data_IF_230315405527
#
_entry.id   IF_230315405527
#
_cell.length_a   1.000
_cell.length_b   1.000
_cell.length_c   1.000
_cell.angle_alpha   90.00
_cell.angle_beta   90.00
_cell.angle_gamma   90.00
#
_symmetry.space_group_name_H-M   'P 1'
#
loop_
_entity.id
_entity.type
_entity.pdbx_description
1 polymer ?
#
# COMPACT_ATOMS: atom_id res chain seq x y z
N UNK A 1 2.50 -1.18 -19.60
CA UNK A 1 1.70 -0.16 -19.13
C UNK A 1 2.01 0.99 -19.80
N UNK A 2 0.65 1.85 -20.21
CA UNK A 2 0.77 3.08 -20.89
C UNK A 2 0.56 4.48 -19.60
N UNK A 3 1.11 5.39 -19.80
CA UNK A 3 0.70 6.50 -19.49
C UNK A 3 -0.84 6.97 -19.67
N UNK A 4 -1.21 7.64 -19.00
CA UNK A 4 -2.65 8.41 -18.94
C UNK A 4 -2.39 9.47 -20.26
N UNK A 5 -3.76 9.78 -21.09
CA UNK A 5 -3.78 10.52 -22.24
C UNK A 5 -5.52 10.82 -22.24
N UNK A 6 -6.00 12.61 -22.40
CA UNK A 6 -7.07 13.00 -22.69
C UNK A 6 -7.90 12.10 -22.93
N UNK A 7 -8.90 11.48 -22.95
CA UNK A 7 -10.38 11.18 -23.44
C UNK A 7 -11.45 11.87 -23.23
N UNK A 8 -12.82 11.71 -24.22
CA UNK A 8 -14.08 11.96 -24.22
C UNK A 8 -14.27 11.96 -23.00
N UNK A 9 -14.82 13.27 -22.05
CA UNK A 9 -15.20 12.31 -21.04
C UNK A 9 -13.95 12.66 -19.31
N UNK A 10 -12.76 12.37 -19.55
CA UNK A 10 -11.99 11.92 -18.71
C UNK A 10 -10.27 11.55 -19.26
N UNK A 11 -9.81 10.91 -18.47
CA UNK A 11 -8.52 10.27 -18.80
C UNK A 11 -8.88 9.05 -18.86
N UNK A 12 -7.80 8.08 -20.06
CA UNK A 12 -7.51 6.89 -20.13
C UNK A 12 -6.16 6.49 -20.34
N UNK A 13 -5.84 5.24 -19.74
CA UNK A 13 -4.51 4.35 -19.73
C UNK A 13 -4.24 3.08 -20.01
N UNK A 14 -3.77 2.35 -20.58
CA UNK A 14 -4.19 0.73 -21.60
C UNK A 14 -2.90 0.63 -20.80
N UNK A 15 -3.69 -0.84 -20.31
CA UNK A 15 -2.76 -1.60 -19.36
C UNK A 15 -3.33 -3.21 -19.79
N UNK A 16 -2.32 -3.83 -19.77
CA UNK A 16 -2.32 -5.32 -20.17
C UNK A 16 -2.98 -6.40 -18.90
N UNK A 17 -4.18 -6.89 -19.01
CA UNK A 17 -4.81 -7.89 -17.82
C UNK A 17 -4.03 -8.05 -16.75
N UNK A 18 -2.86 -8.66 -17.06
CA UNK A 18 -1.75 -9.00 -15.66
C UNK A 18 -1.32 -7.56 -14.83
N UNK A 19 -0.80 -6.40 -15.46
CA UNK A 19 -0.53 -5.23 -14.89
C UNK A 19 -2.11 -4.69 -14.28
N UNK A 20 -3.28 -4.97 -14.66
CA UNK A 20 -4.34 -4.03 -13.58
C UNK A 20 -4.36 -5.16 -12.47
N UNK A 21 -4.37 -7.06 -12.55
CA UNK A 21 -4.37 -7.66 -11.60
C UNK A 21 -3.72 -7.50 -10.51
N UNK A 22 -1.99 -6.75 -11.05
CA UNK A 22 -1.39 -6.47 -10.54
C UNK A 22 -1.61 -5.36 -9.59
N UNK A 23 -2.20 -4.22 -9.75
CA UNK A 23 -2.45 -3.02 -9.24
C UNK A 23 -3.64 -3.22 -8.11
N UNK A 24 -4.70 -4.27 -8.84
CA UNK A 24 -5.85 -4.42 -7.84
C UNK A 24 -5.18 -5.08 -6.59
N UNK A 25 -4.00 -6.02 -6.70
CA UNK A 25 -3.90 -6.55 -5.69
C UNK A 25 -2.92 -5.69 -4.77
N UNK A 26 -2.43 -5.02 -5.11
CA UNK A 26 -1.86 -3.39 -4.34
C UNK A 26 -2.44 -3.11 -3.47
N UNK A 27 -3.73 -2.66 -3.94
CA UNK A 27 -4.62 -1.79 -3.79
C UNK A 27 -5.74 -2.60 -2.61
N UNK A 28 -5.89 -3.74 -3.07
CA UNK A 28 -6.27 -5.20 -1.88
C UNK A 28 -5.64 -5.23 -0.56
N UNK A 29 -4.18 -5.46 -0.79
CA UNK A 29 -2.96 -5.28 0.41
C UNK A 29 -3.23 -4.22 0.99
N UNK A 30 -3.42 -3.11 0.60
CA UNK A 30 -3.53 -1.78 1.60
C UNK A 30 -4.59 -1.68 2.12
N UNK A 31 -5.84 -2.04 1.55
CA UNK A 31 -6.93 -1.96 1.93
C UNK A 31 -6.90 -3.11 3.28
N UNK A 32 -6.14 -4.13 3.40
CA UNK A 32 -6.32 -5.57 3.97
C UNK A 32 -5.51 -4.55 5.08
N UNK A 33 -4.35 -4.06 5.33
CA UNK A 33 -3.79 -2.99 6.48
C UNK A 33 -4.46 -2.32 7.09
N UNK A 34 -5.43 -1.18 6.44
CA UNK A 34 -5.88 -0.47 6.69
C UNK A 34 -7.30 -1.34 7.96
N UNK A 35 -8.01 -2.51 7.26
CA UNK A 35 -9.06 -3.27 7.99
C UNK A 35 -8.12 -4.15 9.24
N UNK A 36 -6.81 -4.29 9.12
CA UNK A 36 -6.47 -4.95 10.34
C UNK A 36 -5.97 -4.09 11.20
N UNK A 37 -5.89 -2.62 11.26
CA UNK A 37 -5.51 -1.56 12.32
C UNK A 37 -7.31 -1.19 13.13
N UNK A 38 -7.69 -1.82 12.16
CA UNK A 38 -9.38 -0.98 12.41
C UNK A 38 -9.72 -2.39 13.87
N UNK A 39 -9.43 -3.32 13.64
CA UNK A 39 -10.32 -4.66 14.22
C UNK A 39 -9.18 -4.87 15.60
N UNK A 40 -8.33 -3.64 15.94
CA UNK A 40 -7.96 -3.58 17.49
C UNK A 40 -9.01 -3.82 18.75
N UNK A 41 -9.07 -3.85 19.79
CA UNK A 41 -9.43 -4.02 20.67
C UNK A 41 -10.10 -2.51 20.83
N UNK A 42 -10.97 -1.86 21.36
CA UNK A 42 -11.46 -0.64 21.37
C UNK A 42 -10.61 0.02 22.78
N UNK A 43 -8.89 0.96 21.85
CA UNK A 43 -8.73 1.90 23.53
C UNK A 43 -9.83 2.87 24.09
N UNK A 44 -10.32 2.03 25.53
CA UNK A 44 -11.43 2.64 25.90
C UNK A 44 -11.62 1.98 27.38
N UNK A 45 -10.99 1.90 28.32
CA UNK A 45 -11.37 1.20 29.93
C UNK A 45 -10.84 -0.30 30.35
N UNK A 46 -9.58 -0.44 30.55
CA UNK A 46 -9.49 -1.30 31.62
C UNK A 46 -9.40 -0.75 32.94
N UNK A 47 -10.87 -0.82 33.53
CA UNK A 47 -10.91 -0.79 34.89
C UNK A 47 -10.30 -2.11 35.49
N UNK A 48 -9.30 -1.78 36.80
CA UNK A 48 -8.66 -2.90 37.04
C UNK A 48 -9.87 -3.74 38.22
N UNK A 49 -9.66 -4.96 37.97
CA UNK A 49 -9.73 -5.85 39.22
C UNK A 49 -9.88 -7.31 38.61
N UNK A 50 -9.08 -7.64 39.37
CA UNK A 50 -9.17 -9.67 39.26
C UNK A 50 -7.43 -10.17 39.31
N UNK A 51 -7.15 -10.26 40.53
CA UNK A 51 -5.38 -11.39 40.94
C UNK A 51 -6.19 -12.62 40.32
N UNK A 52 -4.72 -13.05 39.71
CA UNK A 52 -4.82 -14.28 39.40
C UNK A 52 -4.11 -15.14 38.80
N UNK A 53 -2.73 -15.66 39.61
CA UNK A 53 -1.41 -16.05 39.60
C UNK A 53 -1.17 -16.62 38.68
N UNK A 54 -0.49 -16.69 36.72
CA UNK A 54 0.79 -17.88 36.82
C UNK A 54 1.35 -17.52 35.61
N UNK A 55 2.76 -17.25 35.57
CA UNK A 55 3.76 -17.38 35.14
C UNK A 55 3.71 -17.81 33.59
N UNK A 56 3.55 -16.95 32.36
CA UNK A 56 4.67 -16.84 31.39
C UNK A 56 5.15 -15.40 31.14
N UNK A 57 6.32 -15.11 30.60
CA UNK A 57 6.56 -13.95 30.36
C UNK A 57 6.12 -13.95 29.11
N UNK A 58 5.10 -12.68 28.17
CA UNK A 58 4.44 -12.25 27.14
C UNK A 58 5.93 -12.03 26.46
N UNK A 59 6.51 -12.58 25.37
CA UNK A 59 7.63 -11.89 24.36
C UNK A 59 6.34 -10.96 23.57
N UNK A 60 6.30 -9.88 23.68
CA UNK A 60 6.34 -8.74 22.83
C UNK A 60 5.36 -9.58 21.74
N UNK A 61 4.16 -9.74 21.58
CA UNK A 61 3.52 -10.82 20.92
C UNK A 61 2.81 -9.87 19.53
N UNK A 62 3.50 -10.21 18.19
CA UNK A 62 2.87 -10.14 16.87
C UNK A 62 1.24 -10.97 16.95
N UNK A 63 0.60 -10.42 17.13
CA UNK A 63 -1.18 -11.04 16.69
C UNK A 63 -1.03 -12.19 15.54
N UNK A 64 -1.53 -13.17 15.98
CA UNK A 64 -1.64 -14.49 15.11
C UNK A 64 -2.72 -13.58 13.55
N UNK A 65 -3.55 -12.62 13.44
CA UNK A 65 -4.11 -12.01 12.86
C UNK A 65 -2.55 -10.71 12.20
N UNK A 66 -1.94 -10.25 13.20
CA UNK A 66 -1.06 -9.53 12.60
C UNK A 66 -0.02 -9.96 11.33
N UNK A 67 0.48 -11.00 11.89
CA UNK A 67 0.73 -12.47 11.08
C UNK A 67 0.17 -12.78 9.70
N UNK A 68 -0.65 -13.14 9.88
CA UNK A 68 -1.80 -13.43 8.80
C UNK A 68 -1.96 -12.57 7.52
N UNK A 69 -2.44 -11.07 8.13
CA UNK A 69 -2.18 -9.68 7.74
C UNK A 69 -0.73 -9.64 6.58
N UNK A 70 0.54 -9.54 7.44
CA UNK A 70 1.80 -9.52 6.69
C UNK A 70 2.02 -10.66 6.20
N UNK A 71 1.88 -11.83 6.14
CA UNK A 71 2.05 -13.08 4.73
C UNK A 71 1.18 -12.96 3.71
N UNK A 72 -0.33 -11.93 3.70
CA UNK A 72 -0.88 -11.55 2.95
C UNK A 72 -0.29 -10.62 2.20
N UNK A 73 0.58 -9.65 2.54
CA UNK A 73 1.42 -8.96 2.20
C UNK A 73 2.61 -8.93 1.01
N UNK A 74 2.79 -10.45 1.26
CA UNK A 74 3.84 -10.69 0.18
C UNK A 74 3.47 -10.38 -1.06
N UNK A 75 4.48 -9.51 -1.67
CA UNK A 75 4.70 -9.27 -2.80
C UNK A 75 5.01 -10.07 -3.88
N UNK A 76 5.13 -11.07 -3.85
CA UNK A 76 5.49 -11.59 -4.96
C UNK A 76 5.54 -11.09 -6.38
N UNK A 77 7.02 -10.80 -7.11
CA UNK A 77 6.47 -10.10 -8.63
C UNK A 77 6.29 -11.72 -9.66
N UNK A 78 5.20 -11.49 -10.55
CA UNK A 78 5.14 -12.19 -11.26
C UNK A 78 5.73 -12.60 -12.06
N UNK A 79 6.62 -13.95 -11.68
CA UNK A 79 7.74 -14.63 -12.15
C UNK A 79 7.41 -15.42 -12.78
N UNK A 80 7.81 -15.84 -14.26
CA UNK A 80 7.28 -17.45 -15.04
C UNK A 80 7.41 -18.19 -14.72
N UNK A 81 6.61 -19.20 -13.90
CA UNK A 81 6.75 -20.42 -13.67
C UNK A 81 6.72 -20.67 -12.28
N UNK A 82 6.65 -20.07 -11.19
CA UNK A 82 6.19 -20.44 -9.86
C UNK A 82 5.39 -20.23 -9.19
N UNK A 83 4.43 -21.73 -8.97
CA UNK A 83 3.58 -22.09 -7.90
C UNK A 83 3.78 -21.59 -6.53
N UNK A 84 2.76 -20.93 -5.77
CA UNK A 84 2.52 -20.16 -4.52
C UNK A 84 2.84 -21.19 -3.15
N UNK A 85 4.08 -21.45 -3.40
CA UNK A 85 4.22 -22.00 -1.91
C UNK A 85 5.89 -21.55 -1.68
N UNK A 86 6.57 -20.73 -1.39
CA UNK A 86 7.71 -20.35 -1.23
C UNK A 86 7.35 -19.45 0.45
N UNK A 87 7.35 -19.39 1.54
CA UNK A 87 7.62 -18.28 2.24
C UNK A 87 8.97 -17.51 2.45
N UNK A 88 8.71 -17.24 2.20
CA UNK A 88 9.87 -15.89 2.24
C UNK A 88 10.27 -15.69 3.81
N UNK A 89 10.86 -16.34 4.47
CA UNK A 89 11.44 -15.55 5.90
C UNK A 89 12.00 -14.30 6.18
N UNK A 90 11.75 -13.67 5.48
CA UNK A 90 12.51 -12.47 6.01
C UNK A 90 11.44 -11.72 7.44
N UNK A 91 11.62 -11.20 7.83
CA UNK A 91 11.08 -10.70 9.42
C UNK A 91 10.02 -9.32 8.66
N UNK A 92 9.11 -9.48 8.83
CA UNK A 92 8.24 -8.58 8.09
C UNK A 92 8.82 -6.94 8.88
N UNK A 93 8.81 -5.89 8.06
CA UNK A 93 8.69 -4.64 9.01
C UNK A 93 7.87 -4.17 9.24
N UNK A 94 7.75 -3.82 10.42
CA UNK A 94 6.78 -3.62 11.69
C UNK A 94 5.52 -2.87 10.88
N UNK A 95 4.48 -3.76 11.42
CA UNK A 95 3.30 -2.60 10.30
C UNK A 95 2.80 -1.83 10.75
N UNK A 96 3.43 -1.28 12.34
CA UNK A 96 2.70 0.28 13.04
C UNK A 96 3.42 1.37 12.20
N UNK A 97 4.80 1.21 11.96
CA UNK A 97 4.98 2.26 10.82
C UNK A 97 4.21 2.25 9.09
N UNK A 98 4.30 1.16 8.49
CA UNK A 98 2.89 1.73 7.44
C UNK A 98 1.88 2.20 7.49
N UNK A 99 0.88 1.55 8.93
CA UNK A 99 0.00 2.53 9.65
C UNK A 99 0.09 3.62 9.70
N UNK A 100 1.05 4.27 10.35
CA UNK A 100 0.56 5.56 10.93
C UNK A 100 1.66 6.65 9.13
N UNK A 101 1.96 5.40 8.58
CA UNK A 101 2.21 6.16 6.71
C UNK A 101 1.08 6.46 6.56
N UNK A 102 -0.06 5.64 6.47
CA UNK A 102 -1.18 5.67 6.04
C UNK A 102 -2.47 6.61 6.79
N UNK A 103 -1.91 6.75 8.14
CA UNK A 103 -3.48 6.80 9.02
C UNK A 103 -2.27 8.40 10.07
N UNK A 104 -1.58 9.27 9.60
CA UNK A 104 -0.80 10.10 10.17
C UNK A 104 -1.44 10.72 11.06
N UNK A 105 -0.95 10.84 12.26
CA UNK A 105 -1.40 11.87 13.75
C UNK A 105 -2.12 13.31 13.29
N UNK A 106 -3.21 13.69 13.65
CA UNK A 106 -3.69 15.12 13.08
C UNK A 106 -2.82 16.17 14.10
N UNK A 107 -1.50 15.73 14.79
CA UNK A 107 -1.15 16.78 15.90
C UNK A 107 0.47 16.56 16.19
N UNK A 108 1.59 17.76 15.83
CA UNK A 108 2.41 16.69 16.52
C UNK A 108 2.70 16.90 18.26
N UNK A 109 1.43 17.62 19.03
CA UNK A 109 1.57 17.28 20.15
C UNK A 109 0.73 16.05 20.86
N UNK A 110 1.65 15.30 21.31
CA UNK A 110 0.91 13.78 21.93
C UNK A 110 0.00 13.70 22.66
N UNK A 111 -0.66 14.48 23.29
CA UNK A 111 -2.33 14.98 24.03
C UNK A 111 -2.75 15.24 23.03
N UNK A 112 -2.65 16.12 22.35
CA UNK A 112 -3.66 16.41 21.39
C UNK A 112 -3.88 15.21 20.26
N UNK A 113 -2.71 14.79 19.98
CA UNK A 113 -2.70 13.86 19.14
C UNK A 113 -3.83 12.94 19.37
N UNK A 114 -3.75 12.09 20.47
CA UNK A 114 -4.19 11.11 21.43
C UNK A 114 -5.87 11.63 20.87
N UNK A 115 -6.31 12.46 21.72
CA UNK A 115 -7.61 13.52 21.71
C UNK A 115 -8.21 13.60 19.95
N UNK A 116 -7.63 13.99 19.18
CA UNK A 116 -7.62 13.81 18.09
C UNK A 116 -7.65 12.42 16.97
N UNK A 117 -7.09 11.27 17.40
CA UNK A 117 -6.87 10.07 17.08
C UNK A 117 -8.07 9.90 17.25
N UNK A 118 -9.07 10.09 18.13
CA UNK A 118 -10.51 8.91 18.75
C UNK A 118 -11.35 9.86 17.05
N UNK A 119 -11.23 11.09 16.68
CA UNK A 119 -12.20 11.85 16.17
C UNK A 119 -12.20 11.66 14.76
N UNK A 120 -10.73 11.37 14.04
CA UNK A 120 -10.19 11.31 12.93
C UNK A 120 -9.67 10.08 12.15
N UNK A 121 -9.14 9.27 12.75
CA UNK A 121 -8.60 8.33 12.61
C UNK A 121 -9.28 6.88 11.76
N UNK A 122 -10.81 6.63 12.47
CA UNK A 122 -11.57 5.92 12.32
C UNK A 122 -12.08 6.78 10.76
N UNK A 123 -12.74 7.64 9.97
CA UNK A 123 -13.37 8.32 9.37
C UNK A 123 -12.35 8.47 8.05
N UNK A 124 -11.16 8.39 8.28
CA UNK A 124 -9.99 8.63 7.14
C UNK A 124 -9.56 7.55 7.23
N UNK A 125 -9.66 6.05 7.86
CA UNK A 125 -10.04 4.68 7.43
C UNK A 125 -10.71 4.42 6.56
N UNK A 126 -11.98 4.49 6.90
CA UNK A 126 -13.18 4.09 6.21
C UNK A 126 -13.29 5.17 4.61
N UNK A 127 -12.93 5.93 4.40
CA UNK A 127 -12.37 7.01 3.41
C UNK A 127 -11.24 6.47 2.58
N UNK A 128 -10.35 6.09 3.17
CA UNK A 128 -9.36 5.30 2.38
C UNK A 128 -9.71 3.68 1.80
N UNK A 129 -10.24 3.09 2.39
CA UNK A 129 -10.70 1.73 2.24
C UNK A 129 -11.57 1.70 0.84
N UNK A 130 -12.70 2.95 1.40
CA UNK A 130 -13.76 2.85 0.30
C UNK A 130 -13.15 3.21 -1.32
N UNK A 131 -12.22 4.53 -0.77
CA UNK A 131 -11.47 4.50 -2.64
C UNK A 131 -10.77 3.42 -3.19
N UNK A 132 -10.01 2.59 -2.09
CA UNK A 132 -9.06 2.09 -2.71
C UNK A 132 -10.04 0.54 -3.16
N UNK A 133 -10.82 0.15 -2.42
CA UNK A 133 -12.08 -0.62 -3.43
C UNK A 133 -13.02 -0.08 -4.65
N UNK A 134 -12.92 1.29 -4.40
CA UNK A 134 -13.89 1.50 -5.97
C UNK A 134 -12.60 1.36 -6.83
N UNK A 135 -11.02 2.21 -6.97
CA UNK A 135 -10.38 2.21 -7.44
C UNK A 135 -9.86 0.77 -8.30
N UNK A 136 -9.89 -0.36 -7.31
CA UNK A 136 -9.71 -1.62 -7.91
C UNK A 136 -10.74 -2.32 -8.32
N UNK A 137 -11.89 -1.99 -8.27
CA UNK A 137 -13.25 -2.04 -9.13
C UNK A 137 -13.03 -1.86 -10.08
N UNK A 138 -13.03 -0.84 -10.67
CA UNK A 138 -12.38 0.16 -11.45
C UNK A 138 -11.40 -0.41 -12.68
N UNK A 139 -10.29 -0.92 -11.96
CA UNK A 139 -8.78 -1.83 -12.91
C UNK A 139 -9.88 -3.20 -13.30
N UNK A 140 -10.26 -3.76 -12.51
CA UNK A 140 -10.77 -4.86 -12.88
C UNK A 140 -11.58 -5.00 -13.56
N UNK A 141 -12.52 -4.27 -14.07
CA UNK A 141 -13.39 -3.90 -15.07
C UNK A 141 -13.17 -2.13 -15.73
N UNK A 142 -12.55 -2.60 -16.15
CA UNK A 142 -12.16 -1.57 -17.27
C UNK A 142 -13.28 -1.06 -18.04
N UNK A 143 -13.64 0.42 -18.21
CA UNK A 143 -14.72 0.93 -19.22
C UNK A 143 -14.47 1.64 -20.32
N UNK A 144 -12.70 1.82 -20.23
CA UNK A 144 -12.36 2.72 -21.45
C UNK A 144 -12.13 2.27 -22.80
N UNK A 145 -12.28 2.73 -23.79
CA UNK A 145 -11.87 2.14 -25.21
C UNK A 145 -10.99 1.00 -25.36
N UNK A 146 -11.63 0.18 -25.89
CA UNK A 146 -10.59 -1.03 -25.95
C UNK A 146 -10.44 -2.06 -24.74
N UNK A 147 -10.71 -1.66 -23.98
CA UNK A 147 -10.89 -1.70 -22.24
C UNK A 147 -9.57 -1.15 -21.52
N UNK A 148 -9.31 0.00 -22.18
CA UNK A 148 -8.45 0.93 -21.12
C UNK A 148 -9.34 1.11 -20.12
N UNK A 149 -8.14 1.28 -19.02
CA UNK A 149 -8.47 1.83 -17.56
C UNK A 149 -8.97 3.36 -18.20
N UNK A 150 -10.19 3.71 -17.54
CA UNK A 150 -10.67 5.22 -17.48
C UNK A 150 -11.27 5.44 -16.08
N UNK A 151 -10.83 7.13 -16.02
CA UNK A 151 -10.73 8.07 -14.82
C UNK A 151 -12.28 9.15 -15.74
N UNK A 152 -13.32 9.26 -14.81
CA UNK A 152 -13.94 10.17 -15.32
C UNK A 152 -13.54 11.53 -14.58
N UNK A 153 -14.20 12.32 -15.18
CA UNK A 153 -14.27 13.75 -14.79
C UNK A 153 -14.75 13.51 -13.31
N UNK A 154 -13.34 14.10 -12.09
CA UNK A 154 -14.37 15.03 -10.91
C UNK A 154 -14.15 13.05 -10.22
N UNK A 155 -13.27 12.51 -10.71
CA UNK A 155 -12.72 10.83 -10.27
C UNK A 155 -11.64 11.24 -9.75
N UNK A 156 -10.50 12.41 -10.17
CA UNK A 156 -8.97 12.22 -10.00
C UNK A 156 -8.53 12.30 -8.63
N UNK A 157 -9.35 13.10 -7.74
CA UNK A 157 -8.64 12.61 -6.46
C UNK A 157 -9.00 11.49 -5.89
N UNK A 158 -10.02 10.51 -6.02
CA UNK A 158 -9.76 9.28 -5.86
C UNK A 158 -8.87 8.26 -6.48
N UNK A 159 -8.20 8.73 -7.20
CA UNK A 159 -7.63 7.49 -8.00
C UNK A 159 -5.87 8.35 -7.49
N UNK A 160 -6.12 9.93 -7.68
CA UNK A 160 -4.38 9.85 -6.90
C UNK A 160 -4.50 9.57 -5.49
N UNK A 161 -5.31 9.62 -5.03
CA UNK A 161 -5.37 9.46 -3.49
C UNK A 161 -4.83 7.86 -3.10
N UNK A 162 -5.65 6.69 -4.21
CA UNK A 162 -5.12 5.92 -4.01
C UNK A 162 -3.92 5.44 -4.00
N UNK A 163 -3.41 5.77 -5.36
CA UNK A 163 -2.17 5.62 -5.62
C UNK A 163 -1.09 5.75 -5.03
N UNK A 164 -1.28 7.00 -3.99
CA UNK A 164 -0.65 7.54 -3.64
C UNK A 164 -0.52 6.76 -2.17
N UNK A 165 -1.35 6.02 -1.64
CA UNK A 165 -1.68 4.68 -0.52
C UNK A 165 -0.90 4.05 -0.72
N UNK A 166 -1.25 3.44 -2.16
CA UNK A 166 0.01 2.25 -2.10
C UNK A 166 1.85 2.71 -2.30
N UNK A 167 1.75 3.70 -2.82
CA UNK A 167 3.09 4.39 -2.99
C UNK A 167 4.02 4.31 -1.52
N UNK A 168 2.57 4.97 -0.86
CA UNK A 168 3.00 5.35 1.29
C UNK A 168 3.83 4.00 1.63
N UNK A 169 2.67 2.49 1.44
CA UNK A 169 2.91 1.51 1.57
C UNK A 169 4.64 1.25 1.30
N UNK A 170 5.09 0.75 -0.21
CA UNK A 170 5.65 0.72 -0.80
C UNK A 170 7.25 1.83 -0.39
N UNK A 171 6.87 2.94 -0.26
CA UNK A 171 7.91 3.93 0.33
C UNK A 171 8.48 3.54 1.63
N UNK A 172 7.74 2.76 2.54
CA UNK A 172 7.92 2.30 3.89
C UNK A 172 8.61 1.52 3.59
N UNK A 173 8.39 0.48 3.19
CA UNK A 173 8.79 -0.94 2.70
C UNK A 173 10.30 -0.56 2.27
N UNK A 174 10.80 0.32 1.69
CA UNK A 174 11.91 0.77 1.00
C UNK A 174 12.48 1.06 1.92
N UNK A 175 12.17 1.91 2.87
CA UNK A 175 12.55 3.43 4.01
C UNK A 175 13.04 3.92 3.25
N UNK A 176 12.29 4.88 2.28
CA UNK A 176 12.29 5.97 1.21
C UNK A 176 11.96 7.38 2.57
N UNK A 177 12.72 7.93 3.31
CA UNK A 177 12.30 9.25 3.84
C UNK A 177 12.98 10.10 3.11
N UNK A 178 13.44 10.60 1.86
CA UNK A 178 13.81 11.22 1.29
C UNK A 178 14.20 11.10 0.08
N UNK A 179 14.86 12.41 -0.71
CA UNK A 179 15.12 12.38 -2.19
C UNK A 179 16.00 11.48 -2.48
N UNK A 180 17.40 11.18 -1.62
CA UNK A 180 18.59 10.36 -1.63
C UNK A 180 18.04 8.73 -1.82
N UNK A 181 16.98 8.78 -0.94
CA UNK A 181 16.54 6.80 -0.86
C UNK A 181 16.00 6.93 -1.95
N UNK A 182 14.69 7.41 -2.33
CA UNK A 182 14.00 7.28 -3.44
C UNK A 182 14.66 7.49 -4.87
N UNK A 183 16.05 7.87 -5.14
CA UNK A 183 17.15 7.57 -6.02
C UNK A 183 17.83 6.12 -6.49
N UNK A 184 17.92 5.89 -4.45
CA UNK A 184 18.58 4.36 -4.64
C UNK A 184 17.65 3.22 -4.63
N UNK A 185 16.64 3.49 -4.05
CA UNK A 185 15.04 2.75 -4.62
C UNK A 185 15.36 2.33 -6.02
N UNK A 186 15.24 3.65 -6.95
CA UNK A 186 15.51 3.85 -8.32
C UNK A 186 16.78 3.05 -9.27
N UNK A 187 17.83 3.48 -8.43
CA UNK A 187 18.75 2.36 -9.14
C UNK A 187 18.52 0.77 -8.90
N UNK A 188 18.17 0.30 -7.96
CA UNK A 188 18.11 -0.98 -7.77
C UNK A 188 16.97 -1.38 -8.18
N UNK A 189 15.95 -0.98 -8.89
CA UNK A 189 14.70 -1.13 -9.74
C UNK A 189 15.18 -1.66 -11.17
N UNK A 190 15.98 -0.94 -11.49
CA UNK A 190 17.20 -0.48 -12.73
C UNK A 190 18.07 -1.44 -13.31
N UNK A 191 18.82 -1.58 -12.23
CA UNK A 191 20.11 -2.30 -12.40
C UNK A 191 19.82 -3.57 -12.57
N UNK A 192 20.79 -4.00 -13.46
CA UNK A 192 21.12 -5.54 -13.37
C UNK A 192 21.31 -6.24 -12.26
N UNK A 193 20.87 -7.23 -12.43
CA UNK A 193 20.90 -8.11 -11.08
C UNK A 193 22.13 -8.71 -11.19
N UNK A 194 22.50 -8.92 -9.82
CA UNK A 194 24.00 -9.66 -9.39
C UNK A 194 23.45 -11.25 -9.76
N UNK A 195 24.42 -12.32 -10.58
CA UNK A 195 24.07 -13.59 -10.54
C UNK A 195 23.58 -13.85 -9.22
N UNK A 196 24.03 -13.53 -8.21
CA UNK A 196 23.72 -14.21 -6.68
C UNK A 196 22.89 -13.55 -5.83
N UNK A 197 21.69 -12.94 -6.50
CA UNK A 197 21.38 -12.23 -5.80
C UNK A 197 20.67 -13.10 -4.67
N UNK A 198 20.40 -12.63 -3.58
CA UNK A 198 19.47 -13.31 -2.34
C UNK A 198 17.80 -13.26 -2.43
N UNK A 199 17.74 -13.93 -1.94
CA UNK A 199 15.96 -13.80 -1.96
C UNK A 199 15.29 -12.21 -1.35
N UNK A 200 15.95 -11.72 -0.30
CA UNK A 200 15.97 -10.87 0.20
C UNK A 200 16.18 -9.15 -0.69
N UNK A 201 17.51 -9.25 -1.40
CA UNK A 201 17.64 -8.51 -2.89
C UNK A 201 16.65 -8.20 -3.96
N UNK A 202 16.16 -9.64 -4.37
CA UNK A 202 15.41 -9.74 -4.84
C UNK A 202 14.30 -9.14 -4.80
N UNK A 203 13.33 -9.68 -3.27
CA UNK A 203 12.23 -8.79 -2.79
C UNK A 203 12.75 -7.10 -2.84
N UNK A 204 12.96 -6.78 -2.38
CA UNK A 204 13.26 -5.15 -2.59
C UNK A 204 13.29 -4.53 -4.05
N UNK A 205 14.22 -5.71 -4.56
CA UNK A 205 14.49 -4.90 -6.09
C UNK A 205 12.70 -4.86 -6.50
N UNK A 206 12.10 -5.80 -6.46
CA UNK A 206 10.64 -6.05 -6.55
C UNK A 206 9.98 -5.32 -6.10
N UNK A 207 10.13 -4.66 -4.71
CA UNK A 207 8.92 -3.00 -4.36
C UNK A 207 9.20 -2.36 -5.06
N UNK A 208 11.30 -2.34 -4.60
CA UNK A 208 11.20 -0.81 -5.97
C UNK A 208 11.16 -0.24 -7.00
N UNK A 209 11.01 -1.92 -8.06
CA UNK A 209 10.17 -1.56 -9.07
C UNK A 209 8.68 -1.16 -9.21
N UNK A 210 7.85 -1.75 -7.95
CA UNK A 210 6.85 -1.46 -8.30
C UNK A 210 6.30 -0.23 -7.50
N UNK A 211 7.19 0.30 -6.86
CA UNK A 211 7.22 1.62 -6.39
C UNK A 211 7.58 2.52 -7.50
N UNK A 212 8.43 2.86 -8.36
CA UNK A 212 9.03 3.18 -9.52
C UNK A 212 7.94 3.60 -10.78
N UNK A 213 7.47 1.84 -10.92
CA UNK A 213 6.34 2.13 -11.83
C UNK A 213 4.93 3.03 -11.35
N UNK A 214 4.60 2.84 -10.17
CA UNK A 214 3.29 3.79 -9.60
C UNK A 214 3.70 5.21 -9.45
N UNK A 215 4.81 5.68 -9.27
CA UNK A 215 5.29 6.79 -9.47
C UNK A 215 5.14 7.06 -10.53
N UNK A 216 5.88 7.01 -11.87
CA UNK A 216 5.63 7.26 -13.35
C UNK A 216 4.53 7.21 -13.42
N UNK A 217 3.35 6.68 -13.17
CA UNK A 217 1.96 5.89 -13.70
C UNK A 217 1.22 7.33 -13.32
N UNK A 218 1.59 7.76 -11.93
CA UNK A 218 0.86 8.59 -10.91
C UNK A 218 1.38 10.18 -11.75
N UNK A 219 2.33 10.34 -12.25
CA UNK A 219 3.09 11.15 -12.45
C UNK A 219 2.56 11.64 -14.11
N UNK A 220 2.39 10.42 -14.80
CA UNK A 220 1.57 10.48 -15.79
C UNK A 220 -0.23 11.13 -15.99
N UNK A 221 -1.01 10.73 -14.67
CA UNK A 221 -2.13 11.22 -14.27
C UNK A 221 -1.89 12.71 -14.14
N UNK A 222 -1.20 13.50 -13.45
CA UNK A 222 -0.80 14.54 -12.72
C UNK A 222 -0.19 15.58 -13.63
N UNK A 223 0.52 14.75 -14.88
CA UNK A 223 0.59 15.58 -15.82
C UNK A 223 -0.45 16.12 -17.14
N UNK A 224 -1.01 15.20 -17.21
CA UNK A 224 -2.22 15.43 -18.16
C UNK A 224 -3.48 16.08 -17.62
N UNK A 225 -3.36 16.26 -16.12
CA UNK A 225 -4.50 16.73 -15.40
C UNK A 225 -4.02 18.56 -15.32
N UNK A 226 -2.76 18.40 -16.07
CA UNK A 226 -2.31 20.04 -15.67
C UNK A 226 -2.15 21.01 -16.67
N UNK A 227 -1.81 19.62 -18.05
CA UNK A 227 -1.39 20.11 -19.20
C UNK A 227 -2.03 19.42 -20.23
N UNK A 228 -3.28 19.20 -20.15
CA UNK A 228 -3.82 18.19 -21.18
C UNK A 228 -5.59 19.08 -21.50
#
# INVERSE_FOLDING_TARGET
>A
MHGFAEASGGWESRLETWEREYLAGLLEQVAMLLAADGSGPPNGLQDAHGAGDSRSEPRLGESAQDRAVLAALDFDPPGPGRSASSSLTAAPPALAPVIDALLPDASEDPEVALEMAGLTRSPLRALKQERLEAVMAELLEPTGVGGAVRIARGHEQKWLGALNDVRLVLAKRLDIDGPEAAEEAHAIAWEEAPEDEDEDALWRRGIALSYDMLTWWQESLVTVLLYG
#
